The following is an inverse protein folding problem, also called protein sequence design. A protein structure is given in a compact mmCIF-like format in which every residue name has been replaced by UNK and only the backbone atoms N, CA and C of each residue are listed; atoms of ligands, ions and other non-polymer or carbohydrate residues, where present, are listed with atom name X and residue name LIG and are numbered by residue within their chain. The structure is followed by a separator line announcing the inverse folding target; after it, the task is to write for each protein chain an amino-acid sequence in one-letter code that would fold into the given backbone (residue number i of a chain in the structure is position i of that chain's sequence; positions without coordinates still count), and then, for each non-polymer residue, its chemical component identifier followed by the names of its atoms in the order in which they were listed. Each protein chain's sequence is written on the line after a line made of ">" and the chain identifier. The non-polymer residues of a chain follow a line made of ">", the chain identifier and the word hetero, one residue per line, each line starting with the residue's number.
data_IF_416890626055
#
_entry.id   IF_416890626055
#
_cell.length_a   1.000
_cell.length_b   1.000
_cell.length_c   1.000
_cell.angle_alpha   90.00
_cell.angle_beta   90.00
_cell.angle_gamma   90.00
#
_symmetry.space_group_name_H-M   'P 1'
#
loop_
_entity.id
_entity.type
_entity.pdbx_description
1 polymer ?
#
# COMPACT_ATOMS: atom_id res chain seq x y z
N UNK A 1 13.17 7.65 86.40
CA UNK A 1 11.48 6.97 86.60
C UNK A 1 10.93 7.15 85.00
N UNK A 2 10.70 5.76 84.29
CA UNK A 2 10.28 5.49 83.05
C UNK A 2 9.50 6.71 82.47
N UNK A 3 9.76 6.97 80.67
CA UNK A 3 8.87 6.55 79.69
C UNK A 3 8.46 7.77 79.38
N UNK A 4 8.77 9.01 78.43
CA UNK A 4 7.71 8.75 76.82
C UNK A 4 8.68 9.97 76.13
N UNK A 5 8.37 9.34 74.63
CA UNK A 5 8.95 10.35 73.79
C UNK A 5 7.85 11.23 72.90
N UNK A 6 7.70 12.25 72.26
CA UNK A 6 7.14 12.43 71.18
C UNK A 6 7.77 14.51 70.68
N UNK A 7 8.28 14.22 70.56
CA UNK A 7 7.96 15.58 68.81
C UNK A 7 7.14 16.87 69.17
N UNK A 8 8.03 18.26 68.94
CA UNK A 8 8.55 18.50 68.05
C UNK A 8 7.15 19.42 67.17
N UNK A 9 6.46 20.23 67.04
CA UNK A 9 5.63 21.05 65.96
C UNK A 9 6.84 22.57 66.04
N UNK A 10 7.51 22.92 64.48
CA UNK A 10 6.56 23.84 64.29
C UNK A 10 6.27 23.65 62.81
N UNK A 11 5.20 25.42 62.51
CA UNK A 11 5.26 26.21 61.48
C UNK A 11 4.83 25.36 59.91
N UNK A 12 3.55 25.67 59.57
CA UNK A 12 3.35 27.30 58.24
C UNK A 12 3.77 26.69 57.36
N UNK A 13 3.44 26.32 56.30
CA UNK A 13 2.92 27.47 55.10
C UNK A 13 3.88 27.56 54.38
N UNK A 14 4.70 27.25 53.15
CA UNK A 14 4.76 27.99 52.04
C UNK A 14 5.09 27.16 50.71
N UNK A 15 4.74 27.34 49.60
CA UNK A 15 4.72 27.23 48.41
C UNK A 15 5.11 25.88 48.30
N UNK A 16 4.23 25.50 47.35
CA UNK A 16 3.96 23.82 46.75
C UNK A 16 4.94 24.56 45.29
N UNK A 17 6.05 24.50 45.08
CA UNK A 17 6.42 24.31 43.70
C UNK A 17 7.16 23.20 43.60
N UNK A 18 6.19 22.15 43.48
CA UNK A 18 6.55 21.05 42.51
C UNK A 18 7.13 21.18 41.13
N UNK A 19 8.09 21.37 40.94
CA UNK A 19 8.40 21.45 40.11
C UNK A 19 8.87 20.11 39.36
N UNK A 20 7.54 19.32 39.31
CA UNK A 20 7.56 18.34 37.97
C UNK A 20 8.27 18.68 36.80
N UNK A 21 9.62 18.24 36.50
CA UNK A 21 10.18 17.95 35.22
C UNK A 21 9.45 17.52 34.65
N UNK A 22 8.10 17.63 33.97
CA UNK A 22 7.55 17.34 32.39
C UNK A 22 8.79 16.56 31.68
N UNK A 23 9.22 15.60 31.64
CA UNK A 23 9.97 14.77 30.43
C UNK A 23 8.94 14.92 29.39
N UNK A 24 8.56 15.68 28.89
CA UNK A 24 7.75 15.75 27.58
C UNK A 24 8.61 15.15 26.57
N UNK A 25 8.01 13.96 26.48
CA UNK A 25 8.73 13.24 25.57
C UNK A 25 7.64 13.96 24.25
N UNK A 26 8.63 14.92 23.59
CA UNK A 26 8.46 15.17 22.30
C UNK A 26 7.71 14.32 21.68
N UNK A 27 6.44 13.61 21.47
CA UNK A 27 5.75 13.15 20.22
C UNK A 27 5.93 14.04 19.65
N UNK A 28 6.57 13.31 18.18
CA UNK A 28 6.23 14.02 16.92
C UNK A 28 5.31 14.68 16.53
N UNK A 29 4.66 15.92 16.99
CA UNK A 29 3.59 16.43 16.26
C UNK A 29 2.81 16.18 14.99
N UNK A 30 2.22 15.29 14.83
CA UNK A 30 1.49 15.32 13.11
C UNK A 30 0.59 17.01 12.84
N UNK A 31 1.05 17.38 11.96
CA UNK A 31 0.13 18.61 11.40
C UNK A 31 -0.47 18.30 9.96
N UNK A 32 -1.66 18.52 9.67
CA UNK A 32 -2.21 18.71 8.41
C UNK A 32 -2.65 20.19 8.24
N UNK A 33 -1.71 20.72 7.19
CA UNK A 33 -1.57 22.19 7.15
C UNK A 33 -2.37 22.34 5.65
N UNK A 34 -3.64 22.92 5.23
CA UNK A 34 -4.09 23.22 4.46
C UNK A 34 -4.14 24.57 4.13
N UNK A 35 -3.13 24.79 2.50
CA UNK A 35 -3.14 26.28 2.17
C UNK A 35 -3.95 26.67 1.76
N UNK A 36 -3.99 27.89 1.14
CA UNK A 36 -4.75 29.07 0.53
C UNK A 36 -5.04 28.32 -0.80
N UNK A 37 -4.33 27.75 -1.70
CA UNK A 37 -4.20 26.74 -2.76
C UNK A 37 -5.04 25.74 -3.14
N UNK A 38 -4.91 25.78 -1.51
CA UNK A 38 -6.08 24.27 -1.92
C UNK A 38 -5.37 22.64 -1.44
N UNK A 39 -3.97 23.20 -1.12
CA UNK A 39 -3.02 21.95 -1.26
C UNK A 39 -3.01 21.65 0.32
N UNK A 40 -2.97 20.01 0.39
CA UNK A 40 -2.69 19.72 2.15
C UNK A 40 -1.92 19.06 2.40
N UNK A 41 -0.91 19.48 3.68
CA UNK A 41 0.54 18.92 3.95
C UNK A 41 0.21 18.11 5.04
N UNK A 42 0.47 16.93 5.17
CA UNK A 42 0.86 15.96 6.25
C UNK A 42 2.10 15.49 7.00
N UNK A 43 2.26 16.07 7.76
CA UNK A 43 3.57 15.44 8.26
C UNK A 43 4.03 16.52 9.81
N UNK A 44 5.07 15.80 10.31
CA UNK A 44 5.94 16.01 11.66
C UNK A 44 6.28 17.69 11.68
N UNK A 45 5.66 18.22 13.01
CA UNK A 45 6.22 19.34 13.26
C UNK A 45 7.68 19.69 13.42
N UNK A 46 8.46 20.02 12.88
CA UNK A 46 9.78 20.49 13.32
C UNK A 46 10.63 21.71 14.00
N UNK A 47 8.92 22.60 13.70
CA UNK A 47 9.60 24.46 13.59
C UNK A 47 8.19 25.22 13.48
N UNK A 48 8.44 26.21 14.33
CA UNK A 48 7.29 27.25 13.53
C UNK A 48 7.72 28.56 14.14
N UNK A 49 7.83 29.72 13.13
CA UNK A 49 7.83 31.09 13.57
C UNK A 49 6.92 32.03 12.76
N UNK A 50 6.83 33.11 12.97
CA UNK A 50 5.92 33.77 12.54
C UNK A 50 5.68 33.87 10.58
N UNK A 51 6.73 33.60 9.98
CA UNK A 51 6.82 33.57 8.45
C UNK A 51 6.88 31.83 8.33
N UNK A 52 7.52 31.08 9.00
CA UNK A 52 7.79 29.89 8.42
C UNK A 52 7.34 28.44 9.07
N UNK A 53 6.17 27.76 8.63
CA UNK A 53 5.90 26.25 9.65
C UNK A 53 6.57 25.64 8.96
N UNK A 54 7.34 24.72 9.76
CA UNK A 54 8.50 23.26 8.92
C UNK A 54 7.84 22.22 9.54
N UNK A 55 7.59 21.23 8.87
CA UNK A 55 7.05 19.99 9.06
C UNK A 55 8.21 19.01 8.44
N UNK A 56 8.32 17.87 8.96
CA UNK A 56 8.58 16.09 8.27
C UNK A 56 7.76 15.77 7.69
N UNK A 57 8.31 15.94 6.06
CA UNK A 57 7.37 14.44 5.39
C UNK A 57 8.14 13.52 4.53
N UNK A 58 8.12 12.44 4.82
CA UNK A 58 8.97 11.18 4.64
C UNK A 58 10.14 11.72 5.11
N UNK A 59 10.71 12.14 6.09
CA UNK A 59 12.30 12.12 6.67
C UNK A 59 12.77 13.48 5.69
N UNK A 60 12.08 14.32 5.13
CA UNK A 60 12.36 15.87 4.30
C UNK A 60 11.74 17.06 5.11
N UNK A 61 12.48 17.96 5.66
CA UNK A 61 12.01 18.84 6.18
C UNK A 61 11.45 20.14 5.23
N UNK A 62 9.94 20.54 5.08
CA UNK A 62 9.47 20.63 4.50
C UNK A 62 9.25 22.24 5.36
N UNK A 63 9.69 23.58 4.40
CA UNK A 63 9.14 25.17 4.84
C UNK A 63 7.83 25.48 4.27
N UNK A 64 7.00 25.61 4.77
CA UNK A 64 5.59 26.36 4.62
C UNK A 64 5.96 27.92 4.86
N UNK A 65 5.25 28.50 3.70
CA UNK A 65 4.96 30.10 4.40
C UNK A 65 3.98 30.31 4.90
N UNK A 66 3.60 30.63 6.17
CA UNK A 66 2.64 31.09 7.58
C UNK A 66 1.76 31.61 6.48
N UNK A 67 2.14 32.73 5.56
CA UNK A 67 1.06 33.80 4.53
C UNK A 67 -0.10 32.65 3.81
N UNK A 68 1.36 31.66 3.66
CA UNK A 68 -0.08 31.05 2.44
C UNK A 68 -0.99 29.52 3.13
N UNK A 69 -0.73 30.11 4.53
CA UNK A 69 -1.57 28.93 5.14
C UNK A 69 -2.72 29.21 5.50
N UNK A 70 -3.73 28.37 5.27
CA UNK A 70 -5.55 28.36 5.33
C UNK A 70 -5.72 28.11 6.78
N UNK A 71 -5.19 26.68 7.32
CA UNK A 71 -5.40 26.34 8.31
C UNK A 71 -4.07 25.26 8.46
N UNK A 72 -4.07 25.33 10.34
CA UNK A 72 -3.24 23.70 10.55
C UNK A 72 -4.25 23.46 11.64
N UNK A 73 -4.01 22.28 11.40
CA UNK A 73 -4.97 21.02 11.92
C UNK A 73 -3.63 19.91 12.79
N UNK A 74 -3.88 20.00 13.96
CA UNK A 74 -3.50 18.51 14.90
C UNK A 74 -3.74 17.19 14.06
N UNK A 75 -3.43 16.12 13.88
CA UNK A 75 -3.19 15.37 13.05
C UNK A 75 -3.28 14.65 14.64
N UNK A 76 -4.76 14.30 15.26
CA UNK A 76 -4.51 12.92 16.43
C UNK A 76 -3.63 11.98 15.97
N UNK A 77 -2.96 11.63 17.52
CA UNK A 77 -2.06 10.37 17.07
C UNK A 77 -2.99 9.10 17.38
N UNK A 78 -2.29 8.23 16.84
CA UNK A 78 -3.19 6.94 17.05
C UNK A 78 -3.96 6.56 18.54
N UNK A 79 -2.94 6.79 19.21
CA UNK A 79 -3.50 6.72 21.01
C UNK A 79 -4.19 7.76 20.88
N UNK A 80 -4.78 9.12 20.36
CA UNK A 80 -5.13 9.83 21.21
C UNK A 80 -6.47 9.81 20.54
N UNK A 81 -6.82 9.38 19.22
CA UNK A 81 -8.14 8.62 18.58
C UNK A 81 -8.71 7.64 18.97
N UNK A 82 -7.38 6.16 19.48
CA UNK A 82 -7.82 5.20 20.56
C UNK A 82 -8.81 5.57 21.49
N UNK A 83 -7.91 6.41 22.35
CA UNK A 83 -8.35 6.86 24.05
C UNK A 83 -10.11 7.57 23.67
N UNK A 84 -9.94 8.20 22.35
CA UNK A 84 -11.15 8.98 21.92
C UNK A 84 -12.74 7.89 21.69
N UNK A 85 -12.06 7.41 20.76
CA UNK A 85 -13.00 6.32 20.60
C UNK A 85 -13.56 5.29 21.31
N UNK A 86 -12.00 4.57 22.30
CA UNK A 86 -13.03 3.88 23.01
C UNK A 86 -12.99 4.25 24.50
N UNK A 87 -13.29 5.23 24.94
CA UNK A 87 -14.36 6.35 25.76
C UNK A 87 -15.63 6.19 25.38
N UNK A 88 -16.08 6.11 24.07
CA UNK A 88 -17.53 6.13 23.82
C UNK A 88 -17.87 4.71 23.34
N UNK A 89 -17.27 3.67 23.92
CA UNK A 89 -17.87 2.23 24.03
C UNK A 89 -17.79 1.16 24.79
N UNK A 90 -19.11 0.36 24.95
CA UNK A 90 -19.20 -0.11 26.35
C UNK A 90 -18.49 -1.17 26.43
N UNK A 91 -18.32 -1.75 27.58
CA UNK A 91 -16.90 -2.98 27.47
C UNK A 91 -17.65 -4.48 26.93
N UNK A 92 -18.73 -4.36 26.90
CA UNK A 92 -19.52 -5.07 26.71
C UNK A 92 -19.65 -5.68 24.44
N UNK A 93 -19.24 -4.56 24.08
CA UNK A 93 -19.20 -4.16 22.69
C UNK A 93 -18.29 -4.80 21.85
N UNK A 94 -18.24 -6.18 21.51
CA UNK A 94 -16.65 -6.96 21.74
C UNK A 94 -17.17 -6.30 19.55
N UNK A 95 -17.94 -6.14 18.66
CA UNK A 95 -17.78 -5.94 17.87
C UNK A 95 -17.36 -4.16 17.05
N UNK A 96 -17.75 -3.28 18.09
CA UNK A 96 -17.20 -2.17 17.89
C UNK A 96 -15.78 -1.85 18.50
N UNK A 97 -15.46 -2.31 19.54
CA UNK A 97 -13.95 -2.61 19.90
C UNK A 97 -13.21 -3.17 18.96
N UNK A 98 -13.88 -4.63 17.97
CA UNK A 98 -12.90 -5.01 16.91
C UNK A 98 -12.81 -4.31 15.76
N UNK A 99 -14.12 -3.26 15.72
CA UNK A 99 -13.77 -2.46 14.54
C UNK A 99 -12.53 -0.99 15.09
N UNK A 100 -12.36 -1.01 15.83
CA UNK A 100 -11.66 -0.03 16.30
C UNK A 100 -10.34 -0.43 16.51
N UNK A 101 -10.16 -1.57 16.43
CA UNK A 101 -8.70 -2.56 16.67
C UNK A 101 -8.62 -2.31 15.38
N UNK A 102 -8.73 -2.89 14.27
CA UNK A 102 -8.83 -2.86 12.65
C UNK A 102 -8.39 -1.30 12.43
N UNK A 103 -8.81 -0.26 12.54
CA UNK A 103 -8.99 1.10 12.42
C UNK A 103 -7.49 1.40 12.79
N UNK A 104 -6.94 1.00 14.00
CA UNK A 104 -5.80 0.88 14.53
C UNK A 104 -4.80 0.46 13.61
N UNK A 105 -4.83 -0.93 13.52
CA UNK A 105 -4.17 -1.91 12.76
C UNK A 105 -3.87 -0.94 11.29
N UNK A 106 -4.62 -0.17 10.69
CA UNK A 106 -4.74 0.08 9.41
C UNK A 106 -3.81 1.51 9.21
N UNK A 107 -3.89 2.10 10.69
CA UNK A 107 -3.06 3.19 11.33
C UNK A 107 -1.33 2.75 11.68
N UNK A 108 -1.71 1.98 11.26
CA UNK A 108 -0.11 0.99 11.68
C UNK A 108 0.08 1.05 13.04
N UNK A 109 -0.60 1.30 13.97
CA UNK A 109 -0.38 1.47 15.49
C UNK A 109 -0.42 -0.19 15.83
N UNK A 110 0.57 -1.16 15.84
CA UNK A 110 0.90 -2.23 15.79
C UNK A 110 0.86 -2.86 17.32
N UNK A 111 1.70 -2.00 17.89
CA UNK A 111 2.00 -2.34 19.37
C UNK A 111 0.59 -2.22 20.23
N UNK A 112 0.26 -0.84 19.71
CA UNK A 112 -1.28 -0.59 20.84
C UNK A 112 -2.35 -1.51 20.24
N UNK A 113 -2.30 -2.21 18.98
CA UNK A 113 -3.36 -3.16 18.94
C UNK A 113 -3.35 -4.40 19.30
N UNK A 114 -1.61 -4.59 19.05
CA UNK A 114 -1.46 -6.38 19.94
C UNK A 114 -1.53 -6.01 21.74
N UNK A 115 -1.28 -4.96 21.94
CA UNK A 115 -1.33 -4.39 23.83
C UNK A 115 -2.97 -5.10 24.20
N UNK A 116 -3.80 -4.45 23.17
CA UNK A 116 -5.47 -4.66 23.39
C UNK A 116 -5.91 -5.77 23.04
N UNK A 117 -5.44 -6.61 22.06
CA UNK A 117 -5.99 -8.01 21.65
C UNK A 117 -5.45 -8.98 22.38
N UNK A 118 -4.23 -8.62 23.03
CA UNK A 118 -4.19 -9.80 24.53
C UNK A 118 -4.82 -9.27 25.51
N UNK A 119 -5.65 -8.06 25.90
CA UNK A 119 -6.42 -8.01 26.67
C UNK A 119 -7.58 -8.43 26.99
N UNK A 120 -8.00 -8.41 25.29
CA UNK A 120 -9.34 -8.86 24.99
C UNK A 120 -9.58 -10.47 24.69
N UNK A 121 -8.36 -11.18 24.50
CA UNK A 121 -8.15 -12.41 24.26
C UNK A 121 -8.25 -12.86 26.43
N UNK A 122 -7.54 -12.29 26.85
CA UNK A 122 -7.38 -12.93 28.44
C UNK A 122 -8.80 -12.97 29.00
N UNK A 123 -9.88 -12.33 28.53
CA UNK A 123 -11.23 -11.93 28.71
C UNK A 123 -12.37 -13.06 28.16
N UNK A 124 -12.16 -12.99 26.81
CA UNK A 124 -12.60 -13.78 25.53
C UNK A 124 -11.46 -14.94 24.80
N UNK A 125 -11.19 -15.78 25.29
CA UNK A 125 -10.14 -16.64 24.53
C UNK A 125 -10.83 -17.41 23.76
N UNK A 126 -11.43 -17.38 23.46
CA UNK A 126 -12.29 -18.27 21.98
C UNK A 126 -13.09 -17.05 20.95
N UNK A 127 -12.69 -16.18 21.16
CA UNK A 127 -12.79 -14.55 20.32
C UNK A 127 -12.22 -15.20 19.05
N UNK A 128 -12.41 -15.71 17.81
CA UNK A 128 -12.28 -16.10 16.36
C UNK A 128 -11.30 -14.80 15.31
N UNK A 129 -12.12 -13.95 15.53
CA UNK A 129 -11.67 -12.40 14.95
C UNK A 129 -9.87 -11.96 15.54
N UNK A 130 -10.53 -12.09 17.29
CA UNK A 130 -9.19 -11.33 17.48
C UNK A 130 -7.70 -12.09 17.59
N UNK A 131 -7.62 -13.91 17.78
CA UNK A 131 -7.20 -14.85 17.23
C UNK A 131 -6.28 -14.10 16.55
N UNK A 132 -7.32 -13.86 15.37
CA UNK A 132 -6.53 -13.82 13.49
C UNK A 132 -6.19 -12.45 13.98
N UNK A 133 -6.39 -11.27 14.16
CA UNK A 133 -5.70 -9.98 14.16
C UNK A 133 -4.89 -9.43 14.55
N UNK A 134 -4.32 -10.77 16.06
CA UNK A 134 -3.63 -11.16 17.05
C UNK A 134 -2.11 -11.35 16.17
N UNK A 135 -2.43 -12.73 15.20
CA UNK A 135 -1.62 -13.24 14.47
C UNK A 135 -1.05 -12.24 13.40
N UNK A 136 -1.80 -11.70 12.88
CA UNK A 136 -1.41 -10.50 11.59
C UNK A 136 -0.16 -9.89 12.25
N UNK A 137 -0.88 -9.47 13.39
CA UNK A 137 -0.24 -8.00 14.31
C UNK A 137 1.13 -8.31 14.63
N UNK A 138 1.25 -9.16 14.99
CA UNK A 138 2.68 -10.26 15.44
C UNK A 138 3.58 -10.50 14.28
N UNK A 139 2.91 -10.86 13.22
CA UNK A 139 3.95 -10.89 11.72
C UNK A 139 4.31 -9.72 11.32
N UNK A 140 3.59 -8.57 11.56
CA UNK A 140 3.69 -7.28 11.07
C UNK A 140 5.13 -6.86 11.99
N UNK A 141 4.90 -6.76 13.11
CA UNK A 141 5.88 -6.26 14.72
C UNK A 141 7.01 -7.09 14.16
N UNK A 142 7.53 -8.76 13.90
CA UNK A 142 8.38 -9.11 13.56
C UNK A 142 9.05 -8.58 12.39
N UNK A 143 8.47 -8.36 10.98
CA UNK A 143 8.46 -7.72 10.22
C UNK A 143 9.64 -6.15 10.42
N UNK A 144 8.79 -5.67 10.67
CA UNK A 144 9.23 -4.48 11.26
C UNK A 144 10.63 -4.42 11.81
N UNK A 145 10.69 -5.26 13.01
CA UNK A 145 11.99 -5.74 13.63
C UNK A 145 13.21 -6.19 13.23
N UNK A 146 13.06 -7.06 11.72
CA UNK A 146 13.98 -7.42 10.92
C UNK A 146 14.43 -6.64 9.74
N UNK A 147 13.66 -5.51 9.64
CA UNK A 147 14.01 -4.27 8.79
C UNK A 147 14.83 -3.60 9.75
N UNK A 148 14.38 -3.04 10.71
CA UNK A 148 15.79 -2.13 11.71
C UNK A 148 16.75 -3.44 11.78
N UNK A 149 16.73 -4.06 12.27
CA UNK A 149 18.07 -5.05 12.62
C UNK A 149 19.12 -4.96 10.99
N UNK A 150 17.91 -5.38 10.23
CA UNK A 150 19.32 -5.15 8.91
C UNK A 150 19.86 -3.75 8.54
N UNK A 151 18.77 -2.90 9.03
CA UNK A 151 19.56 -1.44 8.79
C UNK A 151 20.71 -1.41 9.39
N UNK A 152 21.04 -1.88 11.08
CA UNK A 152 22.34 -1.60 12.14
C UNK A 152 23.25 -2.86 11.35
N UNK A 153 23.03 -3.54 10.77
CA UNK A 153 24.08 -4.94 10.37
C UNK A 153 25.17 -4.53 9.52
N UNK A 154 24.12 -3.34 8.36
CA UNK A 154 24.80 -2.81 7.26
C UNK A 154 26.30 -1.86 7.86
N UNK A 155 25.86 -0.84 8.77
CA UNK A 155 26.89 -0.26 9.11
C UNK A 155 28.64 -0.54 10.04
N UNK A 156 28.46 -1.73 10.03
CA UNK A 156 29.78 -2.04 10.58
C UNK A 156 30.29 -3.29 9.77
N UNK A 157 30.68 -3.13 8.37
CA UNK A 157 31.39 -4.28 7.55
C UNK A 157 32.24 -3.44 6.38
N UNK A 158 32.89 -2.67 7.12
CA UNK A 158 34.28 -2.18 6.02
C UNK A 158 35.39 -2.72 6.30
N UNK A 159 36.38 -3.16 5.00
CA UNK A 159 37.73 -3.74 5.05
C UNK A 159 37.88 -4.93 3.99
N UNK A 160 39.14 -4.74 3.46
CA UNK A 160 39.00 -4.67 2.21
C UNK A 160 39.92 -5.21 1.60
N UNK A 161 39.28 -5.47 0.06
CA UNK A 161 39.55 -6.80 -1.12
C UNK A 161 40.87 -6.16 -2.12
N UNK A 162 41.68 -7.19 -1.79
CA UNK A 162 43.26 -7.30 -2.84
C UNK A 162 43.51 -7.08 -4.00
N UNK A 163 43.90 -6.22 -4.96
CA UNK A 163 44.37 -6.22 -5.96
C UNK A 163 44.60 -7.52 -6.62
N UNK A 164 43.90 -7.47 -8.03
CA UNK A 164 44.40 -8.52 -9.19
C UNK A 164 44.07 -7.25 -10.27
N UNK A 165 45.70 -7.61 -11.01
CA UNK A 165 45.87 -6.92 -12.02
C UNK A 165 45.58 -6.88 -13.70
N UNK A 166 45.24 -6.26 -14.93
CA UNK A 166 44.23 -6.36 -15.52
C UNK A 166 44.52 -6.88 -16.82
N UNK A 167 43.55 -8.02 -16.72
CA UNK A 167 43.39 -8.63 -18.34
C UNK A 167 42.65 -7.87 -19.26
N UNK A 168 43.58 -6.79 -20.65
CA UNK A 168 42.71 -6.02 -21.04
C UNK A 168 41.59 -6.36 -22.08
N UNK A 169 40.98 -6.30 -21.67
CA UNK A 169 38.92 -6.90 -22.20
C UNK A 169 38.67 -5.19 -23.17
N UNK A 170 38.60 -5.55 -24.41
CA UNK A 170 37.94 -4.45 -25.21
C UNK A 170 37.01 -3.99 -24.87
N UNK A 171 36.79 -3.07 -24.75
CA UNK A 171 35.34 -1.98 -24.59
C UNK A 171 34.33 -2.39 -25.62
N UNK A 172 33.41 -3.34 -24.95
CA UNK A 172 32.16 -3.32 -25.67
C UNK A 172 31.45 -1.97 -25.41
N UNK A 173 30.87 -1.50 -26.58
CA UNK A 173 30.36 -0.42 -26.63
C UNK A 173 28.76 -0.61 -26.10
N UNK A 174 28.48 0.18 -25.23
CA UNK A 174 27.37 -0.05 -24.72
C UNK A 174 26.00 -0.44 -25.26
N UNK A 175 25.59 -1.57 -25.90
CA UNK A 175 24.30 -2.12 -26.33
C UNK A 175 23.27 -0.81 -25.88
N UNK A 176 22.80 -0.67 -26.85
CA UNK A 176 21.90 0.19 -27.42
C UNK A 176 20.27 -0.59 -27.10
N UNK A 177 19.87 -0.22 -25.96
CA UNK A 177 18.37 -1.20 -25.56
C UNK A 177 17.53 -0.61 -26.87
N UNK A 178 16.59 -2.05 -27.58
CA UNK A 178 15.83 -1.86 -28.64
C UNK A 178 14.72 -0.89 -28.01
N UNK A 179 13.83 -0.06 -28.90
CA UNK A 179 12.70 0.56 -28.78
C UNK A 179 11.96 -0.11 -27.40
N UNK A 180 11.98 -1.38 -27.95
CA UNK A 180 10.73 -2.13 -27.14
C UNK A 180 11.10 -2.33 -25.66
N UNK A 181 12.66 -2.76 -25.65
CA UNK A 181 13.41 -2.86 -24.46
C UNK A 181 12.88 -1.74 -23.55
N UNK A 182 13.17 -0.14 -23.89
CA UNK A 182 12.66 1.21 -23.40
C UNK A 182 11.29 0.95 -23.14
N UNK A 183 10.47 0.69 -23.55
CA UNK A 183 8.80 1.01 -23.56
C UNK A 183 8.46 -0.13 -22.91
N UNK A 184 9.33 -1.17 -22.36
CA UNK A 184 9.10 -2.28 -21.66
C UNK A 184 9.47 -2.17 -20.03
N UNK A 185 10.21 -0.97 -19.72
CA UNK A 185 11.36 -0.98 -18.60
C UNK A 185 10.14 0.40 -17.90
N UNK A 186 9.07 0.78 -18.76
CA UNK A 186 7.69 1.73 -18.08
C UNK A 186 7.14 0.96 -17.64
N UNK A 187 7.04 -0.38 -17.43
CA UNK A 187 5.71 -0.96 -17.60
C UNK A 187 6.41 -2.18 -16.13
N UNK A 188 4.85 -2.77 -15.41
CA UNK A 188 5.24 -3.57 -14.41
C UNK A 188 6.31 -4.95 -14.74
N UNK A 189 6.81 -5.59 -14.19
CA UNK A 189 7.40 -6.79 -14.38
C UNK A 189 6.43 -8.12 -14.63
N UNK A 190 7.55 -9.21 -15.56
CA UNK A 190 6.49 -10.23 -15.72
C UNK A 190 6.14 -11.33 -14.25
N UNK A 191 6.78 -10.74 -13.24
CA UNK A 191 6.99 -11.52 -11.95
C UNK A 191 5.57 -10.63 -11.47
N UNK A 192 5.82 -9.28 -11.12
CA UNK A 192 4.72 -8.30 -10.79
C UNK A 192 3.15 -8.63 -11.45
N UNK A 193 3.33 -9.18 -12.77
CA UNK A 193 2.07 -9.55 -13.83
C UNK A 193 1.42 -10.57 -13.04
N UNK A 194 1.94 -11.63 -12.94
CA UNK A 194 1.61 -12.97 -12.44
C UNK A 194 1.32 -12.62 -10.92
N UNK A 195 2.25 -11.74 -10.39
CA UNK A 195 0.86 -11.84 -8.65
C UNK A 195 -0.48 -11.49 -8.89
N UNK A 196 -0.76 -9.82 -9.89
CA UNK A 196 -2.05 -10.10 -10.50
C UNK A 196 -2.81 -11.06 -10.52
N UNK A 197 -2.25 -11.70 -11.66
CA UNK A 197 -3.10 -12.90 -12.18
C UNK A 197 -3.18 -13.82 -10.70
N UNK A 198 -2.35 -14.12 -10.32
CA UNK A 198 -2.24 -14.75 -8.76
C UNK A 198 -3.55 -14.68 -8.09
N UNK A 199 -3.42 -13.06 -6.96
CA UNK A 199 -4.78 -13.13 -6.60
C UNK A 199 -6.25 -12.80 -7.61
N UNK A 200 -6.66 -12.62 -8.69
CA UNK A 200 -7.77 -12.80 -9.27
C UNK A 200 -8.09 -13.83 -9.88
N UNK A 201 -7.07 -15.22 -9.70
CA UNK A 201 -7.96 -16.76 -9.61
C UNK A 201 -8.78 -16.40 -9.37
N UNK A 202 -9.79 -17.30 -9.61
CA UNK A 202 -11.22 -17.81 -9.37
C UNK A 202 -10.98 -18.78 -8.05
N UNK A 203 -12.20 -18.36 -7.09
CA UNK A 203 -11.93 -19.22 -5.64
C UNK A 203 -11.71 -20.82 -6.08
N UNK A 204 -12.41 -21.31 -6.52
CA UNK A 204 -12.01 -23.06 -6.99
C UNK A 204 -11.27 -23.07 -8.21
N UNK A 205 -9.61 -22.86 -8.00
CA UNK A 205 -8.45 -23.48 -8.74
C UNK A 205 -8.46 -24.62 -9.58
N UNK A 206 -9.56 -25.84 -8.76
CA UNK A 206 -9.21 -27.15 -8.87
C UNK A 206 -10.09 -27.40 -10.03
N UNK A 207 -11.43 -26.89 -10.07
CA UNK A 207 -12.51 -26.45 -10.95
C UNK A 207 -11.45 -25.95 -12.63
N UNK A 208 -10.85 -24.46 -12.23
CA UNK A 208 -10.47 -23.80 -13.33
C UNK A 208 -9.19 -24.48 -13.77
N UNK A 209 -8.65 -25.18 -13.30
CA UNK A 209 -7.38 -26.37 -13.74
C UNK A 209 -6.38 -24.96 -14.40
N UNK A 210 -5.95 -23.51 -14.02
CA UNK A 210 -5.11 -22.53 -14.52
C UNK A 210 -3.89 -23.66 -14.87
N UNK A 211 -3.27 -22.78 -15.99
CA UNK A 211 -2.16 -23.12 -16.47
C UNK A 211 -1.12 -22.46 -15.38
N UNK A 212 -0.08 -22.81 -14.75
CA UNK A 212 0.67 -22.25 -13.46
C UNK A 212 1.61 -23.07 -13.74
N UNK A 213 3.15 -22.23 -13.27
CA UNK A 213 4.30 -22.67 -13.51
C UNK A 213 4.93 -22.20 -11.42
N UNK A 214 4.94 -23.29 -10.92
CA UNK A 214 5.55 -23.29 -9.84
C UNK A 214 6.85 -24.00 -9.27
N UNK A 215 8.06 -23.10 -9.61
CA UNK A 215 9.58 -23.88 -9.60
C UNK A 215 9.61 -24.46 -8.18
N UNK A 216 10.85 -25.56 -8.61
CA UNK A 216 10.87 -26.84 -7.75
C UNK A 216 11.65 -25.78 -6.46
N UNK A 217 12.18 -25.15 -6.73
CA UNK A 217 12.53 -24.20 -4.86
C UNK A 217 11.59 -23.34 -4.28
N UNK A 218 10.28 -23.26 -5.13
CA UNK A 218 8.86 -22.62 -4.50
C UNK A 218 8.35 -23.70 -3.47
N UNK A 219 8.56 -24.94 -3.96
CA UNK A 219 8.04 -26.23 -3.53
C UNK A 219 8.61 -26.98 -1.96
N UNK A 220 10.45 -26.43 -2.41
CA UNK A 220 11.48 -26.37 -1.58
C UNK A 220 11.00 -25.63 -0.19
N UNK A 221 10.97 -24.55 -0.43
CA UNK A 221 10.52 -23.27 0.68
C UNK A 221 9.55 -23.45 1.24
N UNK A 222 8.67 -24.06 0.47
CA UNK A 222 7.11 -24.70 1.03
C UNK A 222 7.37 -25.37 2.55
N UNK A 223 7.85 -26.75 1.92
CA UNK A 223 8.39 -27.86 2.85
C UNK A 223 9.11 -27.63 3.98
N UNK A 224 9.97 -26.32 3.82
CA UNK A 224 10.89 -25.92 4.68
C UNK A 224 10.20 -24.96 5.82
N UNK A 225 9.84 -24.25 5.41
CA UNK A 225 8.83 -22.96 6.18
C UNK A 225 7.62 -23.41 6.98
N UNK A 226 7.24 -24.49 6.57
CA UNK A 226 5.28 -24.42 6.40
C UNK A 226 5.29 -26.32 7.12
N UNK A 227 6.46 -27.16 7.28
CA UNK A 227 6.69 -28.13 7.86
C UNK A 227 6.36 -28.42 8.98
N UNK A 228 5.41 -28.00 9.87
CA UNK A 228 4.26 -28.05 11.01
C UNK A 228 2.84 -27.63 10.56
N UNK A 229 2.51 -27.13 9.25
CA UNK A 229 1.01 -26.99 9.23
C UNK A 229 0.63 -28.36 8.28
N UNK A 230 -0.66 -28.87 8.54
CA UNK A 230 -1.12 -29.91 8.34
C UNK A 230 -1.17 -30.22 7.21
N UNK A 231 -1.61 -29.20 6.44
CA UNK A 231 -1.48 -29.28 5.02
C UNK A 231 -0.67 -29.93 3.97
N UNK A 232 0.77 -29.70 4.71
CA UNK A 232 2.24 -30.50 4.25
C UNK A 232 2.14 -31.67 4.79
N UNK A 233 2.34 -32.43 3.39
CA UNK A 233 2.22 -33.70 3.50
C UNK A 233 3.83 -34.30 4.63
N UNK A 234 3.56 -35.33 5.44
CA UNK A 234 4.46 -35.61 5.97
C UNK A 234 5.32 -36.83 5.86
N UNK A 235 6.41 -37.39 6.51
CA UNK A 235 7.29 -38.11 5.31
C UNK A 235 7.97 -37.48 4.22
N UNK A 236 9.16 -37.86 3.99
CA UNK A 236 9.98 -37.60 3.02
C UNK A 236 9.35 -38.10 1.18
N UNK A 237 8.63 -39.10 1.66
CA UNK A 237 7.98 -40.16 0.32
C UNK A 237 7.12 -39.22 -0.15
N UNK A 238 5.98 -38.84 0.94
CA UNK A 238 4.79 -38.00 0.65
C UNK A 238 5.45 -36.53 0.15
N UNK A 239 6.02 -35.89 0.63
CA UNK A 239 6.27 -34.60 0.12
C UNK A 239 7.20 -35.00 -1.11
N UNK A 240 8.05 -35.96 -1.71
CA UNK A 240 8.56 -36.59 -2.62
C UNK A 240 7.62 -36.11 -4.07
N UNK A 241 6.59 -36.46 -3.72
CA UNK A 241 4.71 -36.61 -4.51
C UNK A 241 4.36 -35.35 -4.79
N UNK A 242 4.67 -34.02 -3.76
CA UNK A 242 4.63 -32.62 -3.88
C UNK A 242 4.92 -32.47 -5.09
N UNK A 243 6.41 -32.73 -5.66
CA UNK A 243 7.12 -31.90 -6.71
C UNK A 243 6.46 -33.03 -7.73
N UNK A 244 5.93 -33.98 -8.06
CA UNK A 244 5.30 -34.63 -9.35
C UNK A 244 4.13 -33.74 -9.33
N UNK A 245 3.28 -33.27 -8.67
CA UNK A 245 1.44 -32.43 -9.05
C UNK A 245 1.55 -31.38 -9.80
N UNK A 246 0.91 -31.59 -10.54
CA UNK A 246 0.47 -30.47 -11.56
C UNK A 246 0.58 -29.33 -11.19
N UNK A 247 0.75 -28.00 -11.63
CA UNK A 247 0.91 -26.73 -11.04
C UNK A 247 -0.27 -26.52 -10.48
N UNK A 248 -1.50 -25.90 -10.89
CA UNK A 248 -2.58 -25.76 -10.09
C UNK A 248 -2.79 -26.89 -8.75
N UNK A 249 -2.52 -27.70 -9.22
CA UNK A 249 -2.47 -28.64 -7.72
C UNK A 249 -1.31 -28.09 -6.55
N UNK A 250 -0.15 -28.05 -6.78
CA UNK A 250 0.81 -27.46 -6.14
C UNK A 250 0.36 -26.13 -5.56
N UNK A 251 -0.16 -24.89 -6.41
CA UNK A 251 -0.93 -23.85 -6.13
C UNK A 251 -1.57 -24.08 -4.97
N UNK A 252 -2.52 -24.96 -5.00
CA UNK A 252 -3.70 -25.09 -4.53
C UNK A 252 -3.44 -25.53 -2.47
N UNK A 253 -2.19 -26.44 -2.53
CA UNK A 253 -1.32 -26.40 -1.80
C UNK A 253 -0.85 -25.33 -0.74
N UNK A 254 -0.23 -24.68 -1.34
CA UNK A 254 0.20 -23.56 -1.29
C UNK A 254 -0.65 -22.20 -0.97
N UNK A 255 -2.03 -22.68 -1.28
CA UNK A 255 -3.28 -21.61 -0.77
C UNK A 255 -3.84 -22.05 0.40
N UNK A 256 -3.92 -23.54 0.59
CA UNK A 256 -4.66 -23.92 1.67
C UNK A 256 -3.69 -23.80 3.37
N UNK A 257 -1.95 -23.78 3.01
CA UNK A 257 -1.00 -23.04 3.56
C UNK A 257 -1.59 -21.84 4.21
N UNK A 258 -1.27 -21.15 3.55
CA UNK A 258 -1.53 -19.27 3.51
C UNK A 258 -0.22 -18.92 3.32
N UNK A 259 1.21 -19.59 2.56
CA UNK A 259 2.25 -19.47 2.10
C UNK A 259 2.19 -18.12 0.99
N UNK A 260 1.49 -16.76 1.29
CA UNK A 260 1.84 -15.77 0.73
C UNK A 260 3.02 -14.68 0.42
N UNK A 261 3.82 -15.06 0.59
CA UNK A 261 5.88 -14.88 0.74
C UNK A 261 6.24 -15.70 -0.12
N UNK A 262 5.39 -17.02 -0.47
CA UNK A 262 6.19 -17.89 -1.63
C UNK A 262 5.35 -17.25 -2.87
N UNK A 263 4.11 -16.23 -3.33
CA UNK A 263 3.82 -16.10 -4.16
C UNK A 263 4.26 -15.39 -5.33
N UNK A 264 5.40 -14.09 -4.92
CA UNK A 264 5.90 -13.78 -5.96
C UNK A 264 7.36 -14.93 -6.98
N UNK A 265 6.75 -15.99 -6.18
CA UNK A 265 8.02 -17.00 -6.86
C UNK A 265 7.21 -17.71 -8.21
N UNK A 266 5.96 -17.71 -8.13
CA UNK A 266 4.86 -18.70 -9.03
C UNK A 266 4.60 -17.68 -10.14
N UNK A 267 4.42 -18.57 -11.18
CA UNK A 267 4.17 -17.82 -12.92
C UNK A 267 2.65 -18.41 -13.02
N UNK A 268 1.88 -17.60 -12.95
CA UNK A 268 0.67 -18.13 -13.77
C UNK A 268 0.73 -17.32 -15.24
N UNK A 269 0.27 -18.23 -15.77
CA UNK A 269 0.36 -18.32 -17.77
C UNK A 269 -0.69 -17.80 -18.11
N UNK A 270 -2.06 -18.38 -17.45
CA UNK A 270 -3.54 -17.97 -18.13
C UNK A 270 -3.84 -16.89 -17.36
N UNK A 271 -5.06 -16.19 -18.00
CA UNK A 271 -5.47 -14.60 -17.59
C UNK A 271 -7.05 -15.42 -16.93
N UNK A 272 -6.78 -14.71 -15.73
CA UNK A 272 -8.26 -15.41 -14.78
C UNK A 272 -9.03 -14.67 -15.46
N UNK A 273 -10.76 -15.09 -15.42
CA UNK A 273 -11.77 -14.58 -15.88
C UNK A 273 -12.10 -12.88 -16.17
N UNK A 274 -11.69 -12.41 -15.45
CA UNK A 274 -11.92 -11.03 -14.63
C UNK A 274 -10.73 -10.24 -16.11
N UNK A 275 -9.94 -10.78 -15.68
CA UNK A 275 -8.39 -10.16 -16.36
C UNK A 275 -8.62 -10.49 -17.64
N UNK A 276 -9.11 -11.58 -18.20
CA UNK A 276 -9.62 -11.59 -20.29
C UNK A 276 -10.16 -10.36 -20.52
N UNK A 277 -11.37 -10.02 -19.68
CA UNK A 277 -12.11 -9.01 -20.08
C UNK A 277 -11.77 -7.69 -20.33
N UNK A 278 -10.95 -7.58 -19.12
CA UNK A 278 -10.20 -6.25 -18.93
C UNK A 278 -9.55 -6.14 -19.97
N UNK A 279 -8.69 -7.61 -20.78
CA UNK A 279 -6.96 -7.33 -21.31
C UNK A 279 -8.40 -7.53 -22.85
N UNK A 280 -9.13 -7.99 -23.28
CA UNK A 280 -9.26 -7.86 -24.32
C UNK A 280 -10.50 -6.91 -24.91
N UNK A 281 -11.41 -6.60 -23.56
CA UNK A 281 -12.26 -5.40 -23.75
C UNK A 281 -12.36 -4.07 -23.00
N UNK A 282 -12.37 -3.86 -22.06
CA UNK A 282 -12.42 -2.66 -21.16
C UNK A 282 -10.95 -1.73 -21.90
N UNK A 283 -9.36 -2.24 -21.44
CA UNK A 283 -8.42 -2.12 -21.74
C UNK A 283 -8.23 -1.25 -23.03
N UNK A 284 -8.49 -1.83 -24.51
CA UNK A 284 -7.98 -1.37 -25.23
C UNK A 284 -9.67 -0.33 -26.16
N UNK A 285 -10.54 -1.29 -25.68
CA UNK A 285 -11.71 0.09 -26.23
C UNK A 285 -12.11 1.16 -25.14
N UNK A 286 -12.01 1.06 -23.88
CA UNK A 286 -11.94 2.15 -22.90
C UNK A 286 -11.21 2.71 -22.57
N UNK A 287 -10.15 2.00 -21.84
CA UNK A 287 -8.89 2.70 -21.09
C UNK A 287 -8.06 3.63 -22.14
N UNK A 288 -7.40 2.93 -23.28
CA UNK A 288 -6.51 3.23 -23.75
C UNK A 288 -7.00 3.79 -25.19
N UNK A 289 -8.14 3.72 -25.48
CA UNK A 289 -8.72 4.34 -26.68
C UNK A 289 -9.58 5.77 -26.55
N UNK A 290 -10.01 5.76 -25.28
CA UNK A 290 -11.08 7.28 -24.71
C UNK A 290 -10.68 7.80 -23.63
N UNK A 291 -10.21 6.96 -22.16
CA UNK A 291 -10.00 7.18 -20.97
C UNK A 291 -8.70 8.37 -20.79
N UNK A 292 -7.82 7.66 -21.48
CA UNK A 292 -6.73 8.25 -21.38
C UNK A 292 -6.84 9.30 -21.99
N UNK A 293 -6.54 9.60 -23.34
CA UNK A 293 -6.78 10.48 -23.64
C UNK A 293 -7.66 11.40 -22.90
N UNK A 294 -8.42 11.72 -22.34
CA UNK A 294 -9.11 12.43 -21.71
C UNK A 294 -8.55 13.06 -20.61
N UNK A 295 -8.01 11.86 -19.53
CA UNK A 295 -7.60 11.97 -18.19
C UNK A 295 -6.42 11.90 -17.82
N UNK A 296 -5.41 11.39 -18.71
CA UNK A 296 -3.70 11.64 -18.34
C UNK A 296 -3.25 12.31 -17.87
N UNK A 297 -2.37 12.60 -17.05
CA UNK A 297 -1.78 13.33 -16.48
C UNK A 297 -1.45 14.99 -16.22
N UNK A 298 -3.20 15.10 -17.07
CA UNK A 298 -3.17 16.79 -17.14
C UNK A 298 -4.99 17.27 -16.31
N UNK A 299 -5.14 16.19 -15.79
CA UNK A 299 -6.50 16.68 -14.94
C UNK A 299 -6.78 15.89 -13.67
N UNK A 300 -6.20 14.51 -13.79
CA UNK A 300 -6.19 13.33 -12.40
C UNK A 300 -4.20 13.70 -12.16
N UNK A 301 -3.93 14.43 -10.81
CA UNK A 301 -2.76 13.81 -9.96
C UNK A 301 -2.77 12.22 -9.83
N UNK A 302 -1.26 11.63 -10.55
CA UNK A 302 -0.99 10.23 -10.36
C UNK A 302 -1.27 9.70 -10.89
N UNK A 303 -2.70 9.20 -12.01
CA UNK A 303 -2.47 9.25 -13.33
C UNK A 303 -2.19 8.71 -13.95
N UNK A 304 -1.10 8.13 -14.85
CA UNK A 304 -0.53 7.75 -15.74
C UNK A 304 -0.58 6.53 -16.24
N UNK A 305 -1.75 6.61 -17.53
CA UNK A 305 -2.31 5.49 -18.26
C UNK A 305 -1.36 5.07 -19.72
N UNK A 306 -1.27 4.10 -20.67
CA UNK A 306 -0.52 3.85 -22.09
C UNK A 306 -1.30 3.21 -22.60
N UNK A 307 -1.22 3.86 -23.99
CA UNK A 307 -2.36 3.49 -24.64
C UNK A 307 -1.20 3.05 -26.05
N UNK A 308 -0.08 3.03 -25.92
CA UNK A 308 1.52 2.53 -27.21
C UNK A 308 0.84 1.01 -27.70
N UNK A 309 0.45 0.10 -26.75
CA UNK A 309 0.19 -1.16 -27.51
C UNK A 309 -1.22 -1.75 -26.48
N UNK A 310 -1.99 -1.52 -26.53
CA UNK A 310 -3.32 -1.56 -25.49
C UNK A 310 -3.57 -2.92 -25.42
N UNK A 311 -3.09 -3.75 -26.43
CA UNK A 311 -3.01 -5.34 -26.59
C UNK A 311 -2.15 -6.11 -26.01
N UNK A 312 -0.86 -5.46 -25.85
CA UNK A 312 0.30 -5.98 -24.91
C UNK A 312 -0.06 -6.09 -23.55
N UNK A 313 0.43 -7.57 -22.56
CA UNK A 313 -0.49 -7.97 -21.40
C UNK A 313 0.18 -7.13 -20.69
N UNK A 314 1.56 -6.78 -20.66
CA UNK A 314 2.35 -5.82 -19.42
C UNK A 314 1.30 -4.14 -19.52
N UNK A 315 1.40 -3.89 -20.87
CA UNK A 315 0.45 -2.45 -20.84
C UNK A 315 -0.53 -3.03 -20.14
N UNK A 316 -1.75 -3.58 -20.62
CA UNK A 316 -2.70 -3.92 -19.86
C UNK A 316 -2.57 -4.08 -18.49
N UNK A 317 -1.99 -4.98 -18.48
CA UNK A 317 -1.56 -4.65 -16.67
C UNK A 317 -0.93 -3.77 -16.00
N UNK A 318 -0.51 -2.94 -17.08
CA UNK A 318 0.05 -1.56 -16.14
C UNK A 318 -1.02 -0.62 -15.82
N UNK A 319 -2.25 -0.72 -16.81
CA UNK A 319 -3.26 0.18 -16.78
C UNK A 319 -4.05 -0.23 -15.63
N UNK A 320 -4.71 -1.44 -15.29
CA UNK A 320 -5.17 -1.97 -14.38
C UNK A 320 -4.80 -2.13 -12.83
N UNK A 321 -3.44 -1.79 -12.69
CA UNK A 321 -2.60 -1.55 -11.21
C UNK A 321 -2.78 -0.24 -11.42
N UNK A 322 -2.30 0.94 -11.83
CA UNK A 322 -2.48 2.30 -12.14
C UNK A 322 -3.79 2.82 -11.54
N UNK A 323 -4.53 2.23 -11.87
CA UNK A 323 -6.03 2.52 -11.82
C UNK A 323 -6.75 1.51 -10.62
N UNK A 324 -6.45 0.45 -10.19
CA UNK A 324 -6.71 0.25 -8.58
C UNK A 324 -6.04 0.77 -7.95
N UNK A 325 -4.98 1.30 -7.63
CA UNK A 325 -4.55 2.33 -6.72
C UNK A 325 -4.87 3.64 -6.62
N UNK A 326 -5.85 4.20 -7.46
CA UNK A 326 -6.04 5.22 -7.56
C UNK A 326 -7.18 5.75 -7.34
N UNK A 327 -7.15 7.18 -6.19
CA UNK A 327 -8.36 7.06 -5.12
C UNK A 327 -8.45 8.77 -5.43
N UNK A 328 -9.50 9.55 -5.81
CA UNK A 328 -10.23 11.00 -5.64
C UNK A 328 -10.74 11.07 -4.82
N UNK A 329 -10.89 12.17 -3.55
CA UNK A 329 -11.83 12.20 -2.61
C UNK A 329 -12.42 11.29 -1.85
N UNK A 330 -12.03 10.25 -1.41
CA UNK A 330 -12.48 8.95 -1.03
C UNK A 330 -13.03 8.12 -1.95
N UNK A 331 -13.12 8.76 -3.21
CA UNK A 331 -13.53 7.58 -4.30
C UNK A 331 -12.32 7.06 -5.37
N UNK A 332 -12.41 5.50 -5.08
CA UNK A 332 -11.56 4.84 -6.36
C UNK A 332 -12.37 4.54 -7.43
N UNK A 333 -10.64 4.48 -8.30
CA UNK A 333 -11.35 4.72 -9.84
C UNK A 333 -11.70 3.01 -10.19
N UNK A 334 -11.64 2.12 -9.79
CA UNK A 334 -12.18 0.39 -9.26
C UNK A 334 -12.64 0.38 -7.92
N UNK A 335 -13.90 0.42 -7.87
CA UNK A 335 -14.87 0.40 -6.46
C UNK A 335 -15.36 -1.66 -6.58
N UNK A 336 -14.29 -1.92 -6.07
CA UNK A 336 -14.84 -3.39 -5.93
C UNK A 336 -16.02 -3.83 -5.10
N UNK A 337 -16.19 -2.85 -4.22
CA UNK A 337 -17.57 -3.10 -3.50
C UNK A 337 -19.19 -2.41 -4.06
N UNK A 338 -19.40 -1.49 -4.21
CA UNK A 338 -19.63 -0.93 -5.07
C UNK A 338 -19.35 -0.61 -6.67
N UNK A 339 -19.74 -0.97 -8.21
CA UNK A 339 -19.48 -1.45 -8.90
C UNK A 339 -19.05 -0.43 -9.40
N UNK A 340 -20.53 0.20 -9.94
CA UNK A 340 -21.26 1.17 -10.53
C UNK A 340 -20.85 2.55 -9.41
N UNK A 341 -20.33 2.73 -8.54
CA UNK A 341 -19.63 3.98 -7.96
C UNK A 341 -17.97 3.90 -8.29
N UNK A 342 -17.41 3.45 -9.24
CA UNK A 342 -16.09 2.97 -9.56
C UNK A 342 -16.30 4.57 -10.74
N UNK A 343 -15.28 5.62 -10.09
CA UNK A 343 -14.82 6.84 -10.93
C UNK A 343 -14.32 6.52 -12.36
N UNK A 344 -13.80 5.40 -12.48
CA UNK A 344 -13.50 4.96 -13.96
C UNK A 344 -15.02 4.77 -14.88
N UNK A 345 -15.53 4.45 -14.02
CA UNK A 345 -17.18 4.42 -14.82
C UNK A 345 -17.86 5.41 -14.86
N UNK A 346 -18.17 6.14 -13.98
CA UNK A 346 -18.94 7.51 -13.20
C UNK A 346 -18.32 8.57 -14.53
N UNK A 347 -17.18 8.67 -14.82
CA UNK A 347 -16.84 9.32 -15.68
C UNK A 347 -16.58 9.69 -17.33
N UNK A 348 -17.58 7.98 -17.16
CA UNK A 348 -17.80 7.67 -18.67
C UNK A 348 -18.93 8.24 -19.03
N UNK A 349 -20.03 8.14 -18.02
CA UNK A 349 -21.20 8.76 -18.45
C UNK A 349 -21.59 10.23 -18.76
N UNK A 350 -22.54 10.49 -18.96
CA UNK A 350 -23.09 11.73 -18.85
C UNK A 350 -23.26 12.15 -17.51
N UNK A 351 -22.36 13.35 -17.16
CA UNK A 351 -22.67 14.16 -16.39
C UNK A 351 -23.76 14.20 -15.44
N UNK A 352 -24.73 14.57 -15.91
CA UNK A 352 -26.17 14.81 -15.24
C UNK A 352 -26.81 13.48 -14.88
N UNK A 353 -26.32 12.25 -15.07
CA UNK A 353 -26.63 10.63 -14.67
C UNK A 353 -25.61 9.97 -13.66
N UNK A 354 -24.42 10.73 -13.95
CA UNK A 354 -23.44 10.37 -13.04
C UNK A 354 -23.94 11.32 -11.56
N UNK A 355 -23.40 9.97 -10.57
CA UNK A 355 -23.76 10.31 -9.34
C UNK A 355 -21.96 11.08 -8.97
N UNK A 356 -20.69 10.78 -9.70
CA UNK A 356 -19.69 11.15 -9.55
C UNK A 356 -18.68 11.40 -10.62
N UNK A 357 -19.62 13.24 -10.96
CA UNK A 357 -19.10 13.45 -12.66
C UNK A 357 -18.13 13.46 -12.96
N UNK A 358 -17.46 13.03 -14.22
CA UNK A 358 -16.04 13.78 -14.34
C UNK A 358 -16.11 15.64 -14.51
N UNK A 359 -14.62 15.69 -14.37
CA UNK A 359 -14.50 17.03 -14.22
C UNK A 359 -14.82 17.97 -15.29
N UNK A 360 -14.14 18.92 -15.75
CA UNK A 360 -14.72 19.59 -17.14
C UNK A 360 -13.12 19.55 -17.69
N UNK A 361 -13.30 18.64 -19.03
CA UNK A 361 -12.40 18.41 -19.65
C UNK A 361 -12.24 18.55 -21.34
N UNK A 362 -11.64 19.61 -21.63
CA UNK A 362 -12.01 19.77 -23.10
C UNK A 362 -12.28 18.65 -24.23
N UNK A 363 -13.05 18.91 -24.85
CA UNK A 363 -13.24 18.06 -26.43
C UNK A 363 -14.12 16.69 -25.43
N UNK A 364 -14.45 16.62 -24.52
CA UNK A 364 -14.44 15.19 -23.40
C UNK A 364 -16.13 15.00 -23.92
N UNK A 365 -16.39 13.70 -24.36
CA UNK A 365 -17.85 13.16 -24.36
C UNK A 365 -17.84 12.08 -23.84
N UNK A 366 -19.38 11.77 -23.30
CA UNK A 366 -19.65 10.57 -22.40
C UNK A 366 -19.32 9.25 -23.38
N UNK A 367 -19.10 8.49 -22.95
CA UNK A 367 -18.40 7.01 -23.55
C UNK A 367 -20.04 5.92 -23.48
N UNK A 368 -20.01 5.62 -22.40
CA UNK A 368 -21.89 5.51 -21.52
C UNK A 368 -22.75 6.55 -22.17
N UNK A 369 -24.11 5.83 -22.40
CA UNK A 369 -24.89 6.72 -22.71
C UNK A 369 -25.67 6.96 -21.30
N UNK A 370 -25.98 6.20 -21.02
CA UNK A 370 -26.49 6.16 -19.60
C UNK A 370 -26.26 4.93 -18.31
N UNK A 371 -26.19 4.99 -17.41
CA UNK A 371 -26.33 4.35 -16.55
C UNK A 371 -27.10 2.70 -16.77
N UNK A 372 -28.09 3.04 -17.44
CA UNK A 372 -28.72 1.65 -17.93
C UNK A 372 -28.40 1.14 -19.42
N UNK A 373 -27.00 1.44 -20.09
CA UNK A 373 -26.32 1.01 -21.26
C UNK A 373 -25.48 -0.11 -20.98
N UNK A 374 -25.82 -1.15 -21.90
CA UNK A 374 -25.43 -2.66 -21.40
C UNK A 374 -23.68 -2.47 -21.78
N UNK A 375 -22.66 -1.28 -21.90
CA UNK A 375 -21.23 -1.36 -22.00
C UNK A 375 -21.06 -1.19 -20.38
N UNK A 376 -21.73 0.01 -19.82
CA UNK A 376 -21.63 0.05 -18.92
C UNK A 376 -21.83 -0.88 -17.32
N UNK A 377 -22.52 -1.46 -17.82
CA UNK A 377 -23.31 -2.79 -16.94
C UNK A 377 -22.84 -4.20 -17.14
N UNK A 378 -21.81 -4.11 -18.17
CA UNK A 378 -21.09 -5.04 -18.18
C UNK A 378 -19.42 -4.64 -17.89
N UNK A 379 -19.11 -3.49 -17.53
CA UNK A 379 -17.97 -2.84 -17.14
C UNK A 379 -18.20 -2.79 -15.65
N UNK A 380 -19.52 -2.80 -14.73
CA UNK A 380 -19.86 -3.13 -13.34
C UNK A 380 -19.35 -4.35 -13.22
N UNK A 381 -20.58 -5.18 -13.78
CA UNK A 381 -19.98 -6.66 -13.42
C UNK A 381 -18.96 -7.11 -13.38
N UNK A 382 -17.99 -6.53 -14.59
CA UNK A 382 -16.39 -6.67 -14.30
C UNK A 382 -15.85 -6.77 -13.31
N UNK A 383 -16.02 -5.75 -12.54
CA UNK A 383 -16.08 -4.92 -11.38
C UNK A 383 -16.01 -5.99 -9.88
N UNK A 384 -17.28 -6.51 -10.55
CA UNK A 384 -17.99 -7.05 -9.13
C UNK A 384 -17.14 -8.49 -9.16
N UNK A 385 -16.26 -9.16 -10.53
CA UNK A 385 -16.02 -9.94 -10.63
C UNK A 385 -14.41 -10.35 -10.33
N UNK A 386 -13.82 -9.01 -9.79
CA UNK A 386 -12.78 -8.92 -9.08
C UNK A 386 -12.27 -9.43 -7.45
N UNK A 387 -11.23 -9.58 -7.23
CA UNK A 387 -10.96 -10.55 -5.97
C UNK A 387 -11.41 -9.26 -5.04
N UNK A 388 -12.40 -9.79 -3.72
CA UNK A 388 -12.55 -8.41 -2.98
C UNK A 388 -11.59 -8.35 -2.19
N UNK A 389 -10.89 -9.11 -1.58
CA UNK A 389 -9.91 -8.97 -0.35
C UNK A 389 -8.42 -9.51 -0.80
N UNK A 390 -7.94 -8.39 -1.20
CA UNK A 390 -6.49 -8.18 -1.53
C UNK A 390 -5.90 -7.41 -0.59
N UNK A 391 -4.60 -7.51 -0.18
CA UNK A 391 -3.99 -7.15 0.91
C UNK A 391 -3.56 -5.79 0.87
N UNK A 392 -4.03 -5.13 -0.32
CA UNK A 392 -4.19 -3.45 -0.58
C UNK A 392 -4.12 -3.43 -1.82
N UNK A 393 -4.37 -2.37 -2.23
CA UNK A 393 -5.11 -2.26 -3.96
C UNK A 393 -4.37 -2.16 -4.84
N UNK A 394 -2.88 -2.37 -4.20
CA UNK A 394 -1.28 -2.42 -5.31
C UNK A 394 -0.97 -4.01 -5.19
N UNK A 395 -1.57 -4.77 -4.76
CA UNK A 395 -1.53 -6.37 -5.05
C UNK A 395 0.14 -6.69 -4.10
N UNK A 396 0.47 -5.72 -3.21
CA UNK A 396 1.88 -5.91 -2.28
C UNK A 396 3.10 -5.26 -3.53
N UNK A 397 2.58 -4.44 -5.22
CA UNK A 397 3.09 -4.40 -5.87
C UNK A 397 4.20 -3.21 -6.03
N UNK A 398 5.36 -2.27 -6.06
CA UNK A 398 6.21 -1.73 -6.06
C UNK A 398 6.40 -1.17 -7.62
N UNK A 399 5.81 -0.07 -7.78
CA UNK A 399 5.55 0.47 -9.36
C UNK A 399 5.07 1.86 -8.95
N UNK A 400 6.06 2.65 -9.40
CA UNK A 400 6.03 4.26 -9.85
C UNK A 400 5.59 4.47 -11.33
N UNK A 401 4.59 5.20 -12.02
CA UNK A 401 4.89 5.56 -13.34
C UNK A 401 6.08 6.61 -13.52
N UNK A 402 6.25 6.32 -15.15
CA UNK A 402 7.39 7.50 -15.29
C UNK A 402 6.85 8.32 -16.09
N UNK A 403 7.75 9.69 -15.31
CA UNK A 403 6.94 10.95 -15.44
C UNK A 403 6.57 11.39 -14.41
N UNK A 404 5.98 10.65 -13.66
CA UNK A 404 5.11 11.06 -12.09
C UNK A 404 6.16 10.91 -11.32
N UNK A 405 7.32 11.35 -11.34
CA UNK A 405 8.34 11.84 -10.42
C UNK A 405 7.48 12.33 -9.21
N UNK A 406 7.60 11.35 -7.93
CA UNK A 406 7.71 12.46 -6.72
C UNK A 406 8.54 13.42 -6.83
N UNK A 407 7.75 14.92 -6.52
CA UNK A 407 7.97 15.95 -7.18
C UNK A 407 9.57 16.67 -6.91
N UNK A 408 10.73 15.94 -7.12
CA UNK A 408 11.65 16.22 -6.65
C UNK A 408 12.81 16.83 -7.87
N UNK A 409 12.72 16.53 -8.96
CA UNK A 409 13.11 16.58 -9.97
C UNK A 409 13.06 17.39 -11.12
N UNK A 410 12.28 18.25 -10.90
CA UNK A 410 11.55 19.41 -11.99
C UNK A 410 11.59 20.78 -11.53
N UNK A 411 12.84 21.02 -10.23
CA UNK A 411 13.00 21.98 -9.79
C UNK A 411 14.70 22.36 -9.91
N UNK A 412 15.45 21.19 -10.33
CA UNK A 412 16.88 21.61 -10.33
C UNK A 412 17.25 21.31 -11.73
N UNK A 413 16.62 21.50 -13.06
CA UNK A 413 16.65 22.28 -14.30
C UNK A 413 16.49 23.36 -14.97
N UNK A 414 15.62 24.13 -14.02
CA UNK A 414 15.31 25.24 -14.16
C UNK A 414 16.30 26.18 -13.90
N UNK A 415 17.16 26.32 -13.28
CA UNK A 415 18.29 27.25 -12.44
C UNK A 415 19.58 27.13 -13.19
N UNK A 416 20.10 26.09 -14.22
CA UNK A 416 21.20 26.05 -14.88
C UNK A 416 21.36 26.78 -16.38
N UNK A 417 20.50 26.83 -17.28
CA UNK A 417 20.54 27.55 -18.29
C UNK A 417 20.29 29.32 -18.32
N UNK A 418 20.27 30.36 -17.21
CA UNK A 418 20.12 31.34 -17.00
C UNK A 418 21.33 32.08 -16.62
N UNK A 419 22.74 31.45 -16.63
CA UNK A 419 23.63 32.07 -16.38
C UNK A 419 25.22 31.81 -17.72
N UNK A 420 24.65 32.22 -18.64
CA UNK A 420 26.05 32.13 -19.96
C UNK A 420 24.92 33.58 -21.05
N UNK A 421 25.03 34.73 -20.48
CA UNK A 421 24.77 35.31 -21.30
C UNK A 421 25.75 36.94 -20.29
N UNK A 422 26.84 37.16 -20.64
CA UNK A 422 27.45 38.37 -19.68
C UNK A 422 27.50 39.42 -20.79
#
# INVERSE_FOLDING_TARGET
>A
MRYNLRSILPLFLLLFVTTLLLTSNLAAQQLIVTMNDGKVYTGEKKGQSSKVLVINIAGQNVKLNAKNIKSIEIAQSPLEIYAEKSAKLEDNDLGSRMGLLYDMYDLKAYSLVKNELNKLLSKYPEHGPAKRLLKVTNTQLEMLGREANKQSENATSSKPQHTSKPTANKAKKPKRLSKMEIELKDLISESDLSLIRLWELPADILVAKPRVKVPRKTIELLIKNYSDNEEIPRGKVSQARLFGYSGYKKLDVIFKVGARDLYRGITVVDDPPAMTYWRKTLNPSYISNYFENHFNDSHVPGLKLFNRRPNLERESYTNFLVLSRLEIDGHPFINRTVPEESLLFQWGLPRKDAKYPAPEVENWKPYFKSPYDKRFKDAAKWAEGLFQSIPDTGYGIKYTPPGLKTSKQKLESSQDSNSNNK
#
